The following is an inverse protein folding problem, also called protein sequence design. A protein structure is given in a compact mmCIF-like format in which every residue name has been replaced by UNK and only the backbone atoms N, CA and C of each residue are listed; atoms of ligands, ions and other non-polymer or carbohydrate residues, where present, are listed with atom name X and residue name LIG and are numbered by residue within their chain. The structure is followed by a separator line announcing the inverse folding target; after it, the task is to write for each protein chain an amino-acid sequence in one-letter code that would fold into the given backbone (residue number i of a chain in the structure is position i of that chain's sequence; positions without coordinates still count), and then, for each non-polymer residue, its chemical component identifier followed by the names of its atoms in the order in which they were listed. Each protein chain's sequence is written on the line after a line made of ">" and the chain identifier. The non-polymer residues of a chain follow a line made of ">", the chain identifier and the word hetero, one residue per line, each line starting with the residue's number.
data_IF_496426598734
#
_entry.id   IF_496426598734
#
_cell.length_a   1.000
_cell.length_b   1.000
_cell.length_c   1.000
_cell.angle_alpha   90.00
_cell.angle_beta   90.00
_cell.angle_gamma   90.00
#
_symmetry.space_group_name_H-M   'P 1'
#
loop_
_entity.id
_entity.type
_entity.pdbx_description
1 polymer ?
#
# COMPACT_ATOMS: atom_id res chain seq x y z
N UNK A 1 -26.94 42.69 8.92
CA UNK A 1 -26.65 41.78 8.12
C UNK A 1 -24.95 41.51 8.38
N UNK A 2 -24.46 40.30 8.74
CA UNK A 2 -22.94 40.32 8.13
C UNK A 2 -22.50 40.35 6.79
N UNK A 3 -21.84 41.31 6.42
CA UNK A 3 -21.07 40.78 4.62
C UNK A 3 -20.60 39.45 5.04
N UNK A 4 -21.15 38.32 3.89
CA UNK A 4 -20.70 37.34 3.36
C UNK A 4 -18.94 37.55 3.30
N UNK A 5 -18.06 36.79 4.32
CA UNK A 5 -16.41 37.13 4.51
C UNK A 5 -15.86 36.59 3.15
N UNK A 6 -15.41 37.70 2.87
CA UNK A 6 -15.10 37.78 1.17
C UNK A 6 -13.46 36.46 0.90
N UNK A 7 -14.22 35.58 0.26
CA UNK A 7 -13.05 34.44 0.38
C UNK A 7 -12.11 34.67 -0.78
N UNK A 8 -11.10 34.79 -0.59
CA UNK A 8 -10.05 35.01 -1.62
C UNK A 8 -9.73 33.99 -2.40
N UNK A 9 -10.26 34.23 -3.85
CA UNK A 9 -10.21 32.75 -5.11
C UNK A 9 -9.09 32.32 -4.96
N UNK A 10 -7.73 32.93 -4.44
CA UNK A 10 -6.55 32.23 -4.29
C UNK A 10 -6.58 31.11 -3.11
N UNK A 11 -6.82 31.57 -2.09
CA UNK A 11 -7.17 30.80 -1.00
C UNK A 11 -7.95 29.42 -0.84
N UNK A 12 -8.52 29.11 -2.13
CA UNK A 12 -9.82 28.06 -1.92
C UNK A 12 -9.58 26.79 -3.25
N UNK A 13 -8.23 26.72 -3.34
CA UNK A 13 -7.43 25.41 -4.16
C UNK A 13 -6.42 24.39 -3.99
N UNK A 14 -5.77 25.25 -2.50
CA UNK A 14 -4.54 24.00 -2.15
C UNK A 14 -4.61 24.74 -0.53
N UNK A 15 -3.77 23.61 -0.13
CA UNK A 15 -3.62 24.20 1.31
C UNK A 15 -2.11 25.50 1.22
N UNK A 16 -2.36 26.54 2.36
CA UNK A 16 -2.04 27.89 2.09
C UNK A 16 -1.21 28.21 3.73
N UNK A 17 -0.28 28.89 3.47
CA UNK A 17 0.37 29.51 4.82
C UNK A 17 -0.49 30.68 5.35
N UNK A 18 -1.44 30.47 6.60
CA UNK A 18 -2.00 31.46 7.29
C UNK A 18 -1.27 32.99 7.82
N UNK A 19 0.33 32.87 7.98
CA UNK A 19 0.99 34.33 8.28
C UNK A 19 1.17 34.68 7.25
N UNK A 20 1.45 34.16 6.23
CA UNK A 20 1.81 35.00 4.80
C UNK A 20 0.33 35.12 4.19
N UNK A 21 -0.73 34.63 3.93
CA UNK A 21 -2.22 35.54 3.88
C UNK A 21 -2.39 36.32 4.65
N UNK A 22 -1.81 36.50 5.93
CA UNK A 22 -2.04 37.85 6.77
C UNK A 22 -1.28 38.92 6.09
N UNK A 23 0.30 38.29 5.84
CA UNK A 23 1.61 39.54 5.74
C UNK A 23 1.07 40.06 4.55
N UNK A 24 0.30 39.61 3.49
CA UNK A 24 -0.46 39.76 2.34
C UNK A 24 -1.50 40.30 2.06
N UNK A 25 -2.16 40.35 3.40
CA UNK A 25 -3.67 41.80 3.45
C UNK A 25 -4.80 41.10 3.36
N UNK A 26 -4.67 39.40 2.63
CA UNK A 26 -5.57 38.71 1.90
C UNK A 26 -7.05 38.06 3.01
N UNK A 27 -6.32 37.97 4.39
CA UNK A 27 -6.83 38.22 5.58
C UNK A 27 -6.35 38.45 7.03
N UNK A 28 -7.70 38.56 7.94
CA UNK A 28 -6.83 38.91 9.10
C UNK A 28 -6.60 37.80 10.22
N UNK A 29 -5.75 37.79 11.38
CA UNK A 29 -5.95 36.64 11.80
C UNK A 29 -7.42 36.08 12.46
N UNK A 30 -8.25 37.03 12.71
CA UNK A 30 -9.41 36.61 13.39
C UNK A 30 -10.23 35.99 12.39
N UNK A 31 -10.61 36.23 10.80
CA UNK A 31 -10.89 35.58 9.88
C UNK A 31 -10.32 34.36 9.82
N UNK A 32 -8.67 33.54 10.15
CA UNK A 32 -8.60 32.47 10.08
C UNK A 32 -9.09 31.07 11.19
N UNK A 33 -9.26 32.14 12.28
CA UNK A 33 -10.16 31.35 13.70
C UNK A 33 -11.88 31.19 13.37
N UNK A 34 -12.21 31.83 11.98
CA UNK A 34 -13.61 31.25 11.07
C UNK A 34 -13.71 30.10 11.18
N UNK A 35 -15.05 29.78 10.62
CA UNK A 35 -15.49 28.28 10.32
C UNK A 35 -15.06 28.29 8.38
N UNK A 36 -14.64 29.35 8.09
CA UNK A 36 -14.36 29.40 6.71
C UNK A 36 -13.50 28.46 6.57
N UNK A 37 -12.67 28.47 7.04
CA UNK A 37 -10.70 27.67 7.20
C UNK A 37 -10.73 26.45 7.98
N UNK A 38 -10.53 25.48 7.65
CA UNK A 38 -9.45 24.23 8.31
C UNK A 38 -8.26 24.04 8.30
N UNK A 39 -7.93 23.77 9.78
CA UNK A 39 -6.33 24.38 10.34
C UNK A 39 -6.23 22.94 10.15
N UNK A 40 -5.31 21.98 9.06
CA UNK A 40 -4.59 21.27 9.06
C UNK A 40 -2.82 20.90 9.87
N UNK A 41 -2.33 21.90 9.98
CA UNK A 41 -0.99 22.23 10.53
C UNK A 41 -0.73 23.17 11.21
N UNK A 42 0.06 23.77 12.47
CA UNK A 42 0.63 24.88 12.18
C UNK A 42 1.29 25.91 11.20
N UNK A 43 0.11 26.68 11.38
CA UNK A 43 0.20 27.96 10.07
C UNK A 43 -0.22 27.46 9.46
N UNK A 44 -0.66 26.43 8.66
CA UNK A 44 -1.02 25.51 7.30
C UNK A 44 -3.39 25.51 7.55
N UNK A 45 -3.73 26.40 6.97
CA UNK A 45 -5.16 25.95 6.60
C UNK A 45 -5.55 26.02 4.89
N UNK A 46 -6.51 25.23 5.39
CA UNK A 46 -7.51 25.32 3.79
C UNK A 46 -8.88 25.48 3.90
N UNK A 47 -9.52 25.77 2.44
CA UNK A 47 -10.86 26.48 2.43
C UNK A 47 -11.77 25.02 3.19
N UNK A 48 -12.78 25.12 3.54
CA UNK A 48 -13.46 24.64 4.57
C UNK A 48 -14.30 23.52 3.44
N UNK A 49 -14.69 23.98 2.23
CA UNK A 49 -15.48 23.20 1.11
C UNK A 49 -14.60 22.24 0.51
N UNK A 50 -12.86 22.70 0.61
CA UNK A 50 -12.62 21.01 0.35
C UNK A 50 -12.11 20.04 1.07
N UNK A 51 -12.42 18.70 0.66
CA UNK A 51 -12.50 17.52 1.50
C UNK A 51 -10.91 17.58 1.65
N UNK A 52 -10.41 17.00 2.86
CA UNK A 52 -9.39 16.69 3.37
C UNK A 52 -8.78 15.08 3.15
N UNK A 53 -8.12 15.11 2.04
CA UNK A 53 -7.60 13.67 1.70
C UNK A 53 -6.00 13.63 2.30
N UNK A 54 -5.58 12.59 2.34
CA UNK A 54 -3.74 12.52 1.89
C UNK A 54 -3.16 13.14 1.14
N UNK A 55 -3.50 13.67 0.19
CA UNK A 55 -2.97 14.22 -0.77
C UNK A 55 -2.73 15.80 -0.39
N UNK A 56 -3.99 16.22 0.39
CA UNK A 56 -3.85 18.15 0.78
C UNK A 56 -2.94 17.43 2.04
N UNK A 57 -2.58 16.27 3.02
CA UNK A 57 -1.82 16.63 3.70
C UNK A 57 -0.57 16.60 3.43
N UNK A 58 -0.05 15.50 2.34
CA UNK A 58 1.12 16.03 2.46
C UNK A 58 1.44 17.29 1.30
N UNK A 59 0.43 17.86 0.59
CA UNK A 59 0.63 19.42 0.70
C UNK A 59 0.87 19.95 1.62
N UNK A 60 0.45 19.90 2.70
CA UNK A 60 0.23 21.08 3.71
C UNK A 60 1.68 20.50 4.44
N UNK A 61 2.22 19.20 4.37
CA UNK A 61 3.40 18.97 4.84
C UNK A 61 4.48 19.45 4.33
N UNK A 62 4.19 19.38 3.12
CA UNK A 62 5.64 20.03 2.07
C UNK A 62 5.90 21.47 2.31
N UNK A 63 4.92 22.12 2.52
CA UNK A 63 5.29 23.59 3.07
C UNK A 63 5.72 24.05 4.07
N UNK A 64 5.81 22.81 5.38
CA UNK A 64 6.13 23.36 6.73
C UNK A 64 8.14 22.41 6.14
N UNK A 65 7.97 21.68 5.37
CA UNK A 65 9.08 20.70 5.33
C UNK A 65 10.35 21.73 4.62
N UNK A 66 12.28 21.25 5.11
CA UNK A 66 12.82 22.14 4.49
C UNK A 66 13.53 21.92 3.26
N UNK A 67 13.90 22.54 2.52
CA UNK A 67 14.49 22.17 1.24
C UNK A 67 15.90 20.95 1.07
N UNK A 68 15.37 20.38 0.62
CA UNK A 68 15.96 18.97 0.03
C UNK A 68 15.06 17.26 1.15
N UNK A 69 13.79 18.06 1.46
CA UNK A 69 13.12 17.09 2.26
C UNK A 69 12.26 16.36 1.12
N UNK A 70 11.52 15.71 1.12
CA UNK A 70 10.40 14.87 0.24
C UNK A 70 9.38 14.12 1.19
N UNK A 71 8.42 14.04 0.58
CA UNK A 71 7.54 12.72 1.23
C UNK A 71 7.90 11.11 1.03
N UNK A 72 7.72 10.82 1.72
CA UNK A 72 8.33 9.23 1.86
C UNK A 72 7.33 7.90 2.13
N UNK A 73 8.19 6.79 2.38
CA UNK A 73 7.01 5.50 2.86
C UNK A 73 6.04 5.26 2.17
N UNK A 74 5.04 5.14 3.14
CA UNK A 74 3.23 4.74 2.63
C UNK A 74 2.65 6.11 1.77
N UNK A 75 3.32 7.07 2.34
CA UNK A 75 2.76 8.26 1.63
C UNK A 75 3.29 8.36 0.42
N UNK A 76 4.60 8.32 0.21
CA UNK A 76 4.76 8.26 -1.33
C UNK A 76 4.28 7.19 -2.47
N UNK A 77 4.40 5.90 -1.36
CA UNK A 77 3.72 4.93 -2.26
C UNK A 77 2.04 4.81 -2.50
N UNK A 78 1.46 5.92 -2.07
CA UNK A 78 -0.53 6.05 -2.11
C UNK A 78 -0.15 7.58 -3.19
N UNK A 79 0.71 8.51 -2.88
CA UNK A 79 1.03 9.08 -4.18
C UNK A 79 1.37 8.57 -5.63
N UNK A 80 2.39 7.31 -5.39
CA UNK A 80 2.54 6.33 -6.71
C UNK A 80 0.94 6.18 -6.89
N UNK A 81 0.23 5.71 -6.25
CA UNK A 81 -1.14 5.23 -6.49
C UNK A 81 -0.91 4.01 -6.19
N UNK A 82 -0.01 3.17 -5.59
CA UNK A 82 -0.02 1.87 -4.62
C UNK A 82 -0.95 2.17 -3.69
N UNK A 83 -1.46 1.65 -3.30
CA UNK A 83 -2.72 2.04 -2.10
C UNK A 83 -3.15 0.85 -1.44
N UNK A 84 -2.66 -0.38 -0.76
CA UNK A 84 -3.53 -1.67 -0.87
C UNK A 84 -4.35 -1.49 0.66
N UNK A 85 -3.88 -0.52 1.86
CA UNK A 85 -4.60 -0.26 2.65
C UNK A 85 -5.44 1.15 3.20
N UNK A 86 -5.60 1.56 1.91
CA UNK A 86 -6.56 2.95 1.84
C UNK A 86 -5.40 4.01 2.31
N UNK A 87 -6.17 4.76 2.98
CA UNK A 87 -5.07 6.44 3.16
C UNK A 87 -4.45 6.19 4.40
N UNK A 88 -2.97 6.55 4.13
CA UNK A 88 -2.26 6.47 5.57
C UNK A 88 -2.42 7.22 6.69
N UNK A 89 -2.64 6.96 7.77
CA UNK A 89 -2.87 7.78 9.18
C UNK A 89 -2.16 9.29 9.36
N UNK A 90 -0.45 9.04 8.67
CA UNK A 90 0.27 10.16 8.85
C UNK A 90 0.85 10.29 7.43
N UNK A 91 1.22 11.95 7.54
CA UNK A 91 2.13 12.25 6.42
C UNK A 91 3.67 11.33 7.02
N UNK A 92 4.40 10.35 5.89
CA UNK A 92 5.74 10.25 6.01
C UNK A 92 6.84 11.47 5.27
N UNK A 93 7.69 11.89 6.24
CA UNK A 93 8.63 12.72 5.65
C UNK A 93 9.90 12.24 5.79
N UNK A 94 10.91 12.36 4.55
CA UNK A 94 12.05 12.19 4.58
C UNK A 94 12.57 13.51 4.29
N UNK A 95 13.75 14.05 5.63
CA UNK A 95 14.33 15.00 6.34
C UNK A 95 16.06 14.45 6.03
N UNK A 96 16.66 15.46 5.36
CA UNK A 96 18.30 15.35 5.72
C UNK A 96 18.56 15.12 7.60
N UNK A 97 19.45 14.08 7.45
CA UNK A 97 19.63 14.26 8.61
C UNK A 97 20.43 15.20 9.66
N UNK A 98 20.56 16.19 9.16
CA UNK A 98 20.73 17.66 9.91
C UNK A 98 20.04 18.19 10.28
N UNK A 99 18.15 17.94 9.35
CA UNK A 99 17.50 18.74 9.87
C UNK A 99 16.91 18.49 11.28
N UNK A 100 17.19 19.63 12.10
CA UNK A 100 16.46 19.48 13.54
C UNK A 100 14.78 20.02 13.66
N UNK A 101 14.38 19.31 12.42
CA UNK A 101 12.65 19.52 13.18
C UNK A 101 11.70 18.50 13.84
N UNK A 102 10.95 19.12 14.19
CA UNK A 102 10.05 17.46 15.75
C UNK A 102 9.55 16.98 15.03
N UNK A 103 8.86 16.01 15.36
CA UNK A 103 7.26 15.37 14.75
C UNK A 103 6.45 16.13 15.51
N UNK A 104 5.36 15.67 14.10
CA UNK A 104 3.97 16.09 14.41
C UNK A 104 3.31 15.54 14.56
N UNK A 105 2.11 15.10 15.40
CA UNK A 105 0.95 14.08 15.39
C UNK A 105 0.81 13.56 13.99
N UNK A 106 0.08 14.59 13.03
CA UNK A 106 -0.13 14.08 11.82
C UNK A 106 1.19 13.42 10.60
N UNK A 107 2.23 13.90 11.23
CA UNK A 107 3.07 13.91 10.57
C UNK A 107 4.55 13.00 10.90
N UNK A 108 5.06 12.23 10.17
CA UNK A 108 5.86 11.16 10.70
C UNK A 108 6.96 11.22 10.22
N UNK A 109 8.43 11.85 10.97
CA UNK A 109 10.04 12.10 10.40
C UNK A 109 10.62 11.11 10.45
N UNK A 110 11.17 11.11 9.02
CA UNK A 110 12.37 9.98 8.90
C UNK A 110 13.47 10.83 8.53
N UNK A 111 14.44 10.33 9.50
CA UNK A 111 15.63 11.35 8.85
C UNK A 111 16.60 10.00 8.61
N UNK A 112 17.65 10.09 7.40
CA UNK A 112 18.25 9.37 7.21
C UNK A 112 19.51 10.00 5.62
N UNK A 113 19.81 9.22 4.99
CA UNK A 113 20.06 9.99 4.36
C UNK A 113 19.59 10.04 3.01
N UNK A 114 19.73 10.97 1.79
CA UNK A 114 18.59 11.59 1.37
C UNK A 114 19.38 12.08 0.00
N UNK A 115 20.03 11.41 -0.99
CA UNK A 115 19.99 12.14 -2.11
C UNK A 115 19.17 12.81 -3.17
N UNK A 116 19.59 14.16 -4.10
CA UNK A 116 18.86 14.57 -5.07
C UNK A 116 18.09 13.20 -5.81
N UNK A 117 19.19 12.24 -6.32
CA UNK A 117 18.91 11.12 -7.06
C UNK A 117 17.76 10.23 -6.31
N UNK A 118 17.40 10.19 -5.24
CA UNK A 118 16.57 9.65 -4.75
C UNK A 118 14.57 10.61 -4.33
N UNK A 119 14.86 11.78 -4.90
CA UNK A 119 13.85 12.67 -4.58
C UNK A 119 13.14 13.03 -6.44
N UNK A 120 12.05 12.80 -6.79
CA UNK A 120 11.26 13.35 -7.98
C UNK A 120 10.21 14.13 -7.56
N UNK A 121 9.51 14.44 -8.47
CA UNK A 121 8.52 15.39 -8.59
C UNK A 121 6.69 14.46 -8.93
N UNK A 122 5.78 14.28 -8.13
CA UNK A 122 4.48 13.34 -8.40
C UNK A 122 3.75 14.72 -7.43
N UNK A 123 2.17 15.14 -8.65
CA UNK A 123 1.61 16.13 -8.65
C UNK A 123 2.16 17.42 -7.83
N UNK A 124 3.00 17.72 -8.27
CA UNK A 124 3.70 18.96 -7.66
C UNK A 124 4.71 18.70 -6.51
N UNK A 125 4.82 17.74 -6.34
CA UNK A 125 5.34 17.48 -4.75
C UNK A 125 6.60 16.79 -5.10
N UNK A 126 7.75 17.05 -3.76
CA UNK A 126 8.60 16.42 -4.13
C UNK A 126 8.43 15.02 -3.02
N UNK A 127 8.54 13.79 -3.97
CA UNK A 127 8.58 12.51 -3.55
C UNK A 127 9.76 11.45 -3.30
N UNK A 128 9.83 10.59 -2.62
CA UNK A 128 10.94 9.89 -3.01
C UNK A 128 10.87 9.15 -4.94
N UNK A 129 11.82 8.35 -4.80
CA UNK A 129 11.37 7.67 -6.19
C UNK A 129 10.95 6.33 -5.68
N UNK A 130 10.50 5.35 -6.52
CA UNK A 130 9.98 4.45 -6.35
C UNK A 130 10.81 3.22 -5.29
N UNK A 131 12.05 3.37 -5.87
CA UNK A 131 13.18 2.04 -5.54
C UNK A 131 13.14 2.64 -4.33
N UNK A 132 13.50 3.71 -3.99
CA UNK A 132 13.30 4.71 -2.84
C UNK A 132 12.26 4.17 -1.48
N UNK A 133 10.92 4.59 -2.35
CA UNK A 133 9.97 4.78 -1.34
C UNK A 133 9.56 2.73 -1.07
N UNK A 134 10.00 1.93 -1.93
CA UNK A 134 9.96 0.85 -2.08
C UNK A 134 11.03 0.21 -0.85
N UNK A 135 12.37 0.68 -1.04
CA UNK A 135 13.40 0.32 -0.21
C UNK A 135 12.98 0.61 1.60
N UNK A 136 12.30 1.56 1.43
CA UNK A 136 12.43 2.54 2.85
C UNK A 136 11.20 1.83 3.59
N UNK A 137 9.82 1.02 2.40
CA UNK A 137 9.06 0.53 3.55
C UNK A 137 9.24 -0.87 3.31
N UNK A 138 10.07 -1.74 2.70
CA UNK A 138 10.63 -2.92 3.20
C UNK A 138 11.49 -3.36 4.43
N UNK A 139 12.69 -2.02 4.40
CA UNK A 139 13.70 -1.82 5.86
C UNK A 139 12.83 -1.53 6.97
N UNK A 140 11.78 -0.59 7.17
CA UNK A 140 11.00 0.20 8.13
C UNK A 140 9.65 -0.01 8.49
N UNK A 141 9.11 -1.09 7.71
CA UNK A 141 7.83 -1.38 8.27
C UNK A 141 7.60 -2.58 8.77
N UNK A 142 6.73 -3.15 9.57
CA UNK A 142 6.40 -4.67 9.93
C UNK A 142 6.54 -5.70 8.74
N UNK A 143 7.05 -6.89 9.05
CA UNK A 143 7.25 -7.56 7.58
C UNK A 143 5.94 -8.04 6.54
N UNK A 144 4.73 -8.16 7.42
CA UNK A 144 3.76 -8.38 6.61
C UNK A 144 3.03 -7.13 6.09
N UNK A 145 3.27 -5.85 6.60
CA UNK A 145 2.91 -5.44 5.66
C UNK A 145 3.60 -4.66 5.02
N UNK A 146 5.03 -4.20 4.89
CA UNK A 146 5.67 -4.00 3.70
C UNK A 146 5.89 -5.03 2.57
N UNK A 147 5.39 -5.97 2.62
CA UNK A 147 5.01 -7.22 1.51
C UNK A 147 3.97 -6.85 0.97
N UNK A 148 2.85 -6.53 1.74
CA UNK A 148 1.46 -6.07 1.37
C UNK A 148 1.68 -4.68 0.10
N UNK A 149 2.67 -3.78 0.97
CA UNK A 149 3.23 -2.70 -0.03
C UNK A 149 3.51 -2.65 -1.27
N UNK A 150 4.79 -3.75 -1.39
CA UNK A 150 5.68 -4.38 -2.54
C UNK A 150 4.57 -4.76 -3.19
N UNK A 151 4.33 -6.12 -2.81
CA UNK A 151 3.54 -6.85 -4.02
C UNK A 151 2.66 -5.86 -4.69
N UNK A 152 1.94 -4.54 -4.10
CA UNK A 152 0.75 -3.97 -4.33
C UNK A 152 1.79 -2.49 -5.68
N UNK A 153 2.81 -2.08 -5.07
CA UNK A 153 4.05 -1.17 -5.88
C UNK A 153 4.52 -2.29 -7.01
N UNK A 154 4.83 -3.72 -7.07
CA UNK A 154 5.23 -4.29 -8.23
C UNK A 154 4.06 -4.56 -9.08
N UNK A 155 2.88 -5.49 -8.81
CA UNK A 155 1.70 -5.43 -9.65
C UNK A 155 1.41 -3.93 -10.29
N UNK A 156 1.27 -2.76 -9.69
CA UNK A 156 0.80 -1.41 -10.50
C UNK A 156 2.14 -1.06 -11.53
N UNK A 157 3.23 -1.66 -11.27
CA UNK A 157 4.64 -1.43 -12.36
C UNK A 157 5.01 0.02 -11.80
N UNK A 158 4.75 0.31 -10.12
CA UNK A 158 5.64 1.50 -10.16
C UNK A 158 7.01 1.35 -9.70
N UNK A 159 7.57 -0.19 -9.39
CA UNK A 159 8.92 -0.87 -9.51
C UNK A 159 8.67 -1.57 -9.82
N UNK A 160 10.31 -2.23 -10.75
CA UNK A 160 10.32 -2.77 -11.22
C UNK A 160 11.48 -4.07 -9.82
N UNK A 161 11.01 -5.59 -9.69
CA UNK A 161 11.79 -6.05 -9.15
C UNK A 161 13.23 -6.30 -8.60
N UNK A 162 13.45 -6.55 -10.24
CA UNK A 162 15.46 -6.04 -10.41
C UNK A 162 15.97 -4.92 -10.13
N UNK A 163 15.43 -3.54 -10.31
CA UNK A 163 14.98 -2.22 -9.82
C UNK A 163 15.80 -2.27 -8.22
N UNK A 164 14.60 -3.00 -7.56
CA UNK A 164 14.46 -2.90 -6.05
C UNK A 164 15.78 -3.73 -5.61
N UNK A 165 16.00 -5.22 -6.45
CA UNK A 165 16.74 -5.73 -5.78
C UNK A 165 18.13 -5.10 -5.82
N UNK A 166 18.54 -4.24 -6.88
CA UNK A 166 19.99 -3.68 -7.56
C UNK A 166 19.93 -2.57 -6.18
N UNK A 167 18.81 -1.92 -5.93
CA UNK A 167 19.09 -0.65 -5.19
C UNK A 167 19.29 -1.16 -3.69
N UNK A 168 18.49 -2.43 -3.16
CA UNK A 168 18.91 -2.92 -1.67
C UNK A 168 20.67 -3.26 -2.00
N UNK A 169 21.03 -4.10 -2.70
CA UNK A 169 22.30 -4.51 -2.85
C UNK A 169 23.98 -3.31 -2.70
N UNK A 170 23.00 -2.24 -3.68
CA UNK A 170 23.95 -0.80 -3.67
C UNK A 170 24.09 -0.02 -2.12
N UNK A 171 23.27 -0.55 -1.09
CA UNK A 171 23.12 0.27 -0.01
C UNK A 171 23.56 -0.80 1.30
N UNK A 172 24.29 -1.66 1.48
CA UNK A 172 24.74 -2.35 2.43
C UNK A 172 24.80 -2.00 3.55
N UNK A 173 25.37 -0.71 4.18
CA UNK A 173 25.50 -0.23 5.38
C UNK A 173 23.73 0.33 6.14
N UNK A 174 22.67 0.03 5.34
CA UNK A 174 21.38 0.93 5.85
C UNK A 174 20.61 0.12 6.72
N UNK A 175 20.39 0.95 8.23
CA UNK A 175 19.88 -0.10 9.07
C UNK A 175 17.90 -0.42 8.75
N UNK A 176 17.76 -1.59 8.92
CA UNK A 176 16.79 -2.07 8.29
C UNK A 176 17.53 -2.97 7.31
N UNK A 177 18.28 -3.07 6.85
CA UNK A 177 18.40 -3.73 5.36
C UNK A 177 17.93 -5.33 5.19
N UNK A 178 18.69 -6.01 6.50
CA UNK A 178 18.56 -7.67 6.54
C UNK A 178 17.12 -7.87 6.44
N UNK A 179 16.05 -6.70 6.89
CA UNK A 179 14.59 -6.44 6.86
C UNK A 179 14.14 -6.90 5.42
N UNK A 180 14.76 -5.87 4.97
CA UNK A 180 14.77 -5.75 3.26
C UNK A 180 14.74 -6.52 2.68
N UNK A 181 15.84 -7.40 2.67
CA UNK A 181 16.80 -8.94 2.14
C UNK A 181 15.14 -9.83 2.18
N UNK A 182 15.64 -10.05 3.44
CA UNK A 182 13.93 -10.92 3.89
C UNK A 182 12.60 -10.73 3.50
N UNK A 183 11.97 -9.41 3.53
CA UNK A 183 10.85 -9.11 2.74
C UNK A 183 10.75 -9.31 1.38
N UNK A 184 11.82 -9.20 0.07
CA UNK A 184 12.32 -9.26 -0.73
C UNK A 184 12.29 -10.38 -1.08
N UNK A 185 12.64 -11.71 -0.48
CA UNK A 185 12.39 -13.03 -0.78
C UNK A 185 10.88 -13.61 -0.58
N UNK A 186 9.97 -13.04 -0.19
CA UNK A 186 8.47 -12.92 -0.03
C UNK A 186 7.54 -12.32 -0.80
N UNK A 187 8.02 -11.16 -1.99
CA UNK A 187 7.40 -10.75 -2.79
C UNK A 187 6.63 -11.63 -3.49
N UNK A 188 5.72 -11.23 -4.25
CA UNK A 188 4.55 -12.05 -5.40
C UNK A 188 4.06 -11.38 -6.08
N UNK A 189 4.33 -10.53 -7.27
CA UNK A 189 3.89 -9.38 -8.01
C UNK A 189 2.45 -10.10 -8.36
N UNK A 190 2.84 -11.12 -8.90
CA UNK A 190 1.16 -11.62 -9.01
C UNK A 190 0.18 -11.47 -8.14
N UNK A 191 0.36 -11.22 -6.93
CA UNK A 191 -0.93 -11.03 -5.88
C UNK A 191 -2.14 -9.82 -5.93
N UNK A 192 -2.75 -10.35 -6.63
CA UNK A 192 -3.94 -9.19 -7.00
C UNK A 192 -4.47 -8.06 -5.22
N UNK A 193 -4.53 -8.56 -4.56
CA UNK A 193 -4.87 -8.12 -3.42
C UNK A 193 -4.07 -8.18 -2.32
N UNK A 194 -4.31 -7.09 -1.06
CA UNK A 194 -3.45 -7.44 0.46
C UNK A 194 -4.25 -8.67 1.14
N UNK A 195 -5.23 -9.13 0.50
CA UNK A 195 -5.70 -10.68 1.26
C UNK A 195 -4.77 -11.75 0.71
N UNK A 196 -4.88 -11.79 -0.61
CA UNK A 196 -4.14 -12.45 -1.01
C UNK A 196 -2.54 -12.96 -1.01
N UNK A 197 -2.44 -11.68 -0.53
CA UNK A 197 -0.53 -11.37 0.08
C UNK A 197 -0.45 -12.14 1.25
N UNK A 198 -1.64 -11.80 1.93
CA UNK A 198 -1.40 -12.14 3.87
C UNK A 198 -1.88 -14.15 3.45
N UNK A 199 -2.58 -14.93 2.57
CA UNK A 199 -3.43 -16.02 2.76
C UNK A 199 -1.50 -16.63 1.86
N UNK A 200 -0.55 -15.77 1.22
CA UNK A 200 0.53 -16.31 0.69
C UNK A 200 1.39 -16.24 1.87
N UNK A 201 1.48 -15.45 2.92
CA UNK A 201 2.66 -15.55 3.87
C UNK A 201 2.27 -16.26 4.86
N UNK A 202 0.90 -16.38 5.41
CA UNK A 202 0.45 -17.24 6.08
C UNK A 202 1.27 -19.05 5.30
N UNK A 203 0.84 -19.23 4.50
CA UNK A 203 1.37 -20.53 3.75
C UNK A 203 2.92 -20.43 4.20
N UNK A 204 3.68 -19.53 3.74
CA UNK A 204 5.07 -19.74 3.79
C UNK A 204 5.18 -19.71 5.42
N UNK A 205 4.38 -18.92 6.54
CA UNK A 205 5.11 -18.74 7.85
C UNK A 205 4.58 -20.13 8.49
N UNK A 206 3.70 -20.92 8.06
CA UNK A 206 3.31 -22.01 8.17
C UNK A 206 4.65 -23.54 7.88
N UNK A 207 5.36 -22.93 6.81
CA UNK A 207 6.39 -24.18 6.44
C UNK A 207 5.73 -24.87 5.67
N UNK A 208 4.74 -24.53 4.85
CA UNK A 208 4.27 -25.12 3.77
C UNK A 208 4.69 -25.16 2.25
N UNK A 209 4.57 -25.55 1.64
CA UNK A 209 5.44 -25.18 0.14
C UNK A 209 4.85 -24.20 -0.78
N UNK A 210 5.42 -23.38 -1.24
CA UNK A 210 4.92 -22.02 -1.69
C UNK A 210 3.92 -22.68 -2.99
N UNK A 211 2.65 -21.71 -3.21
CA UNK A 211 1.83 -21.91 -4.20
C UNK A 211 2.15 -21.03 -5.49
N UNK A 212 1.75 -21.97 -6.73
CA UNK A 212 1.54 -20.91 -7.75
C UNK A 212 0.97 -19.63 -7.79
N UNK A 213 1.23 -18.92 -7.54
CA UNK A 213 0.03 -17.55 -7.92
C UNK A 213 -0.36 -17.31 -8.99
N UNK A 214 -1.83 -17.20 -9.55
CA UNK A 214 -2.86 -16.40 -10.49
C UNK A 214 -2.73 -17.75 -11.80
N UNK A 215 -2.91 -18.86 -11.54
CA UNK A 215 -2.53 -20.16 -12.28
C UNK A 215 -3.75 -20.20 -12.80
N UNK A 216 -3.70 -20.25 -14.69
CA UNK A 216 -4.75 -20.44 -15.28
C UNK A 216 -5.20 -21.81 -15.68
N UNK A 217 -6.00 -22.13 -15.13
CA UNK A 217 -6.19 -23.53 -15.61
C UNK A 217 -7.05 -23.31 -17.27
N UNK A 218 -6.46 -24.44 -18.06
CA UNK A 218 -7.00 -24.66 -19.14
C UNK A 218 -7.55 -26.15 -19.47
N UNK A 219 -9.10 -26.15 -20.39
CA UNK A 219 -8.90 -27.21 -20.76
C UNK A 219 -9.11 -27.54 -22.46
N UNK A 220 -7.23 -27.86 -22.77
CA UNK A 220 -7.16 -28.24 -24.37
C UNK A 220 -6.85 -26.27 -24.81
N UNK A 221 -7.34 -25.52 -25.05
CA UNK A 221 -6.85 -24.43 -26.02
C UNK A 221 -8.15 -23.33 -25.17
N UNK A 222 -9.23 -23.72 -24.40
CA UNK A 222 -10.08 -23.23 -23.55
C UNK A 222 -9.74 -22.77 -22.58
N UNK A 223 -9.57 -21.29 -21.80
CA UNK A 223 -9.42 -21.01 -20.69
C UNK A 223 -11.16 -21.49 -19.88
N UNK A 224 -10.90 -21.97 -18.78
CA UNK A 224 -11.37 -22.42 -17.28
C UNK A 224 -11.69 -21.10 -16.33
N UNK A 225 -10.45 -21.12 -15.45
CA UNK A 225 -10.56 -20.03 -14.39
C UNK A 225 -8.76 -20.32 -13.91
N UNK A 226 -8.79 -18.66 -13.68
CA UNK A 226 -7.63 -18.40 -13.22
C UNK A 226 -7.99 -18.30 -11.50
N UNK A 227 -7.24 -19.25 -10.76
CA UNK A 227 -6.83 -19.62 -9.29
C UNK A 227 -6.19 -18.67 -8.71
N UNK A 228 -6.14 -17.81 -7.25
CA UNK A 228 -5.02 -16.60 -7.05
C UNK A 228 -4.12 -17.73 -6.55
N UNK A 229 -4.55 -18.52 -6.11
CA UNK A 229 -3.37 -19.74 -5.77
C UNK A 229 -3.29 -21.44 -6.47
N UNK A 230 -2.37 -21.76 -6.62
CA UNK A 230 -2.30 -22.98 -6.97
C UNK A 230 -1.23 -24.25 -6.57
N UNK A 231 -1.76 -25.48 -5.79
CA UNK A 231 -0.39 -26.37 -6.31
C UNK A 231 -1.25 -27.06 -7.39
N UNK A 232 -0.40 -26.97 -8.26
CA UNK A 232 -1.18 -27.99 -9.78
C UNK A 232 -0.94 -29.14 -10.30
N UNK A 233 0.24 -29.56 -9.57
CA UNK A 233 0.54 -31.25 -9.32
C UNK A 233 -0.21 -31.93 -9.06
N UNK A 234 -0.63 -31.04 -7.88
CA UNK A 234 -2.13 -31.54 -6.93
C UNK A 234 -3.52 -31.46 -7.12
N UNK A 235 -4.01 -30.48 -7.78
CA UNK A 235 -4.83 -29.77 -8.35
C UNK A 235 -5.63 -29.14 -6.91
N UNK A 236 -4.76 -28.81 -6.25
CA UNK A 236 -5.47 -28.09 -4.98
C UNK A 236 -5.43 -26.16 -5.58
N UNK A 237 -6.66 -25.96 -5.33
CA UNK A 237 -6.95 -24.16 -5.82
C UNK A 237 -6.85 -23.39 -4.21
N UNK A 238 -6.70 -22.25 -3.87
CA UNK A 238 -6.55 -21.68 -2.99
C UNK A 238 -7.37 -20.28 -3.62
N UNK A 239 -8.90 -20.17 -2.58
CA UNK A 239 -9.04 -18.70 -3.75
C UNK A 239 -9.52 -17.96 -2.17
N UNK A 240 -9.30 -16.94 -2.09
CA UNK A 240 -9.50 -15.85 -1.43
C UNK A 240 -11.21 -15.19 -1.96
N UNK A 241 -11.85 -15.00 -0.73
CA UNK A 241 -13.15 -14.82 -1.04
C UNK A 241 -13.78 -13.31 -0.17
N UNK A 242 -13.14 -12.44 -0.50
CA UNK A 242 -13.46 -10.58 0.22
C UNK A 242 -14.99 -10.70 -0.23
N UNK A 243 -15.67 -10.21 0.87
CA UNK A 243 -16.88 -9.95 1.57
C UNK A 243 -17.27 -9.31 0.36
N UNK A 244 -18.13 -10.26 -0.73
CA UNK A 244 -18.80 -10.41 -1.50
C UNK A 244 -20.46 -9.62 -1.13
N UNK A 245 -20.33 -8.01 -1.88
CA UNK A 245 -21.09 -7.08 -2.49
C UNK A 245 -21.37 -7.90 -4.16
N UNK A 246 -21.50 -8.85 -4.21
CA UNK A 246 -21.85 -9.64 -5.64
C UNK A 246 -23.13 -10.05 -6.23
N UNK A 247 -23.19 -8.62 -7.06
CA UNK A 247 -24.89 -8.80 -7.95
C UNK A 247 -25.14 -10.20 -8.20
N UNK A 248 -26.18 -11.00 -8.55
CA UNK A 248 -27.28 -12.05 -8.40
C UNK A 248 -26.54 -13.21 -9.36
N UNK A 249 -26.18 -12.01 -10.35
CA UNK A 249 -25.70 -12.54 -12.11
C UNK A 249 -24.38 -12.62 -12.70
N UNK A 250 -23.93 -12.38 -11.24
CA UNK A 250 -22.71 -13.12 -10.65
C UNK A 250 -22.39 -14.56 -10.11
N UNK A 251 -23.53 -14.90 -9.60
CA UNK A 251 -23.44 -16.04 -8.64
C UNK A 251 -23.80 -17.30 -9.96
N UNK A 252 -24.36 -17.43 -11.15
CA UNK A 252 -24.39 -18.64 -11.81
C UNK A 252 -23.16 -18.51 -12.86
N UNK A 253 -22.11 -18.25 -13.69
CA UNK A 253 -20.87 -17.36 -13.60
C UNK A 253 -20.22 -18.74 -12.87
N UNK A 254 -19.92 -18.35 -11.51
CA UNK A 254 -19.03 -18.68 -10.76
C UNK A 254 -19.82 -20.42 -10.35
N UNK A 255 -20.90 -20.53 -10.39
CA UNK A 255 -21.11 -22.05 -10.07
C UNK A 255 -20.82 -22.85 -10.78
N UNK A 256 -21.07 -22.76 -12.76
CA UNK A 256 -20.66 -22.96 -13.37
C UNK A 256 -19.04 -23.35 -13.57
N UNK A 257 -18.50 -22.28 -13.18
CA UNK A 257 -16.78 -22.72 -13.40
C UNK A 257 -16.15 -23.46 -11.66
N UNK A 258 -17.20 -23.39 -10.74
CA UNK A 258 -17.23 -24.21 -9.98
C UNK A 258 -17.28 -25.59 -10.21
N UNK A 259 -17.97 -26.27 -11.16
CA UNK A 259 -18.38 -27.39 -10.96
C UNK A 259 -17.36 -27.67 -12.22
N UNK A 260 -17.00 -27.49 -12.88
CA UNK A 260 -16.50 -27.54 -14.24
C UNK A 260 -14.98 -27.54 -13.48
N UNK A 261 -14.07 -26.83 -12.74
CA UNK A 261 -12.70 -27.01 -11.59
C UNK A 261 -13.04 -28.57 -10.93
N UNK A 262 -14.29 -28.73 -10.69
CA UNK A 262 -14.79 -29.75 -9.92
C UNK A 262 -14.16 -30.94 -10.65
N UNK A 263 -15.31 -31.69 -12.16
CA UNK A 263 -14.83 -32.24 -13.03
C UNK A 263 -13.66 -32.02 -13.50
N UNK A 264 -12.63 -31.21 -13.48
CA UNK A 264 -11.29 -31.37 -13.72
C UNK A 264 -10.35 -32.17 -12.87
N UNK A 265 -11.23 -32.79 -11.93
CA UNK A 265 -10.63 -32.47 -10.67
C UNK A 265 -10.12 -32.02 -9.48
N UNK A 266 -10.09 -30.96 -9.54
CA UNK A 266 -9.74 -29.97 -8.46
C UNK A 266 -10.38 -29.74 -7.40
N UNK A 267 -9.58 -29.65 -6.33
CA UNK A 267 -9.98 -29.66 -5.09
C UNK A 267 -9.84 -27.75 -4.62
N UNK A 268 -10.69 -27.26 -4.22
CA UNK A 268 -10.91 -26.03 -4.17
C UNK A 268 -11.16 -25.17 -2.65
N UNK A 269 -10.42 -24.73 -2.06
CA UNK A 269 -10.58 -24.13 -1.04
C UNK A 269 -10.59 -22.71 -0.78
N UNK A 270 -11.61 -22.26 -0.26
CA UNK A 270 -12.04 -20.68 -0.06
C UNK A 270 -11.87 -20.60 1.31
N UNK A 271 -11.29 -19.06 1.25
CA UNK A 271 -10.70 -18.74 2.53
C UNK A 271 -11.10 -16.98 2.57
N UNK A 272 -12.04 -16.90 4.16
CA UNK A 272 -12.41 -15.34 4.09
C UNK A 272 -11.30 -14.55 4.72
N UNK A 273 -11.53 -13.43 5.01
CA UNK A 273 -10.82 -12.47 6.16
C UNK A 273 -11.02 -12.93 7.24
N UNK A 274 -11.83 -13.89 8.24
CA UNK A 274 -11.59 -14.38 9.37
C UNK A 274 -10.57 -15.21 9.40
N UNK A 275 -10.76 -16.51 8.36
CA UNK A 275 -9.56 -17.10 8.23
C UNK A 275 -8.45 -17.19 7.72
N UNK A 276 -8.14 -15.98 7.19
CA UNK A 276 -6.78 -15.42 6.82
C UNK A 276 -6.31 -14.62 8.22
N UNK A 277 -7.13 -13.80 8.83
CA UNK A 277 -6.77 -12.87 10.07
C UNK A 277 -6.70 -13.48 11.17
N UNK A 278 -7.72 -14.60 11.85
CA UNK A 278 -8.29 -14.37 13.32
C UNK A 278 -7.91 -16.05 13.10
N UNK A 279 -7.91 -17.05 11.92
CA UNK A 279 -7.82 -18.67 12.45
C UNK A 279 -6.41 -19.02 11.66
N UNK A 280 -5.22 -18.51 11.47
CA UNK A 280 -4.33 -18.79 10.13
C UNK A 280 -3.99 -20.08 10.79
N UNK A 281 -3.86 -20.25 11.58
CA UNK A 281 -3.25 -21.96 12.74
C UNK A 281 -4.05 -23.09 11.86
N UNK A 282 -5.38 -22.80 11.65
CA UNK A 282 -6.71 -23.64 11.65
C UNK A 282 -6.85 -23.78 9.62
N UNK A 283 -6.16 -22.52 9.13
CA UNK A 283 -6.21 -22.52 7.65
C UNK A 283 -4.88 -23.41 7.30
N UNK A 284 -3.96 -23.15 7.63
CA UNK A 284 -3.04 -23.75 7.89
C UNK A 284 -2.80 -24.94 7.67
N UNK A 285 -3.99 -25.38 8.68
CA UNK A 285 -3.94 -27.14 9.11
C UNK A 285 -4.66 -28.00 8.39
N UNK A 286 -5.77 -26.81 7.65
CA UNK A 286 -6.49 -27.35 6.21
C UNK A 286 -5.80 -27.86 4.94
N UNK A 287 -4.95 -26.68 4.61
CA UNK A 287 -4.00 -26.86 3.59
C UNK A 287 -3.16 -28.24 3.57
N UNK A 288 -2.23 -28.55 5.10
CA UNK A 288 -1.52 -29.18 5.19
C UNK A 288 -1.95 -30.70 5.06
N UNK A 289 -3.62 -31.12 5.21
CA UNK A 289 -4.25 -31.76 5.38
C UNK A 289 -4.78 -32.25 3.66
N UNK A 290 -4.51 -31.66 3.26
CA UNK A 290 -5.26 -31.22 2.06
C UNK A 290 -4.49 -31.66 0.88
N UNK A 291 -3.06 -30.69 1.04
CA UNK A 291 -1.81 -31.60 0.51
C UNK A 291 -1.30 -32.60 0.60
N UNK A 292 -1.48 -33.44 2.27
CA UNK A 292 -1.17 -34.61 2.56
C UNK A 292 -1.98 -35.59 1.85
N UNK A 293 -3.29 -35.49 1.98
CA UNK A 293 -4.12 -36.35 1.26
C UNK A 293 -3.49 -36.21 -0.46
N UNK A 294 -3.45 -35.56 -0.65
CA UNK A 294 -2.75 -35.76 -2.33
C UNK A 294 -1.47 -36.24 -2.42
N UNK A 295 -0.85 -36.35 -1.37
CA UNK A 295 0.58 -37.37 -1.57
C UNK A 295 2.05 -36.24 -1.90
N UNK A 296 1.63 -34.98 -1.49
CA UNK A 296 2.61 -34.07 -1.47
C UNK A 296 3.98 -34.76 -0.74
N UNK A 297 5.25 -34.74 -0.84
CA UNK A 297 6.09 -35.63 -0.10
C UNK A 297 6.50 -35.39 0.89
N UNK A 298 6.94 -33.64 0.96
CA UNK A 298 7.00 -32.73 2.59
C UNK A 298 6.16 -32.29 2.93
N UNK A 299 4.86 -32.46 3.48
CA UNK A 299 4.33 -32.30 3.97
C UNK A 299 3.40 -33.20 4.61
#
# INVERSE_FOLDING_TARGET
>A
MARPSHVPSSLTVTPFRGGEAVRAGLLTKGQLRGATWVRLLPDIYLYAEIPVDHRVMCEAAMMLLPPGAAIGGTSAAWLWGARPLGEPRQVTALVPRTCRMRDHPPIRIRRGPLAPKDITTVLGLAVSTPERTAFDIARLLPRTEAAVHLDTMLKKRKVRLDRLTSYVADHPGWPGRPRADEVLTLVEPLAESPMETLLRLLIVDAGLPRPVAQYAVMRGKRFVARLDYAYPDYRIALEYDGDHHRDRVTHRFDMERQNELHVMGWTVLRFNADDVLRRPAQTAALIRAVLRRAGHPAV
#
